data_IF_714098160728
#
_entry.id   IF_714098160728
#
_cell.length_a   1.000
_cell.length_b   1.000
_cell.length_c   1.000
_cell.angle_alpha   90.00
_cell.angle_beta   90.00
_cell.angle_gamma   90.00
#
_symmetry.space_group_name_H-M   'P 1'
#
loop_
_entity.id
_entity.type
_entity.pdbx_description
1 polymer ?
#
# COMPACT_ATOMS: atom_id res chain seq x y z
N UNK A 1 81.06 33.47 -16.61
CA UNK A 1 81.06 31.83 -17.31
C UNK A 1 79.74 31.05 -16.58
N UNK A 2 78.53 31.42 -17.72
CA UNK A 2 77.65 30.64 -18.85
C UNK A 2 76.68 29.82 -18.29
N UNK A 3 75.71 29.91 -17.92
CA UNK A 3 74.56 29.68 -19.42
C UNK A 3 74.54 27.98 -19.48
N UNK A 4 73.52 27.06 -18.92
CA UNK A 4 71.95 27.32 -19.41
C UNK A 4 71.12 26.72 -18.22
N UNK A 5 69.57 26.37 -18.09
CA UNK A 5 68.80 26.54 -18.93
C UNK A 5 67.40 26.86 -18.10
N UNK A 6 66.08 26.51 -18.81
CA UNK A 6 64.75 26.02 -18.55
C UNK A 6 63.78 25.23 -18.58
N UNK A 7 62.76 25.10 -17.86
CA UNK A 7 61.53 24.72 -18.55
C UNK A 7 60.87 24.17 -17.34
N UNK A 8 59.35 24.31 -16.95
CA UNK A 8 58.43 24.60 -17.21
C UNK A 8 57.18 24.52 -16.80
N UNK A 9 56.40 25.36 -16.03
CA UNK A 9 54.85 25.03 -15.73
C UNK A 9 54.10 26.25 -15.80
N UNK A 10 52.92 25.69 -16.24
CA UNK A 10 51.88 27.48 -16.48
C UNK A 10 50.75 26.90 -15.77
N UNK A 11 50.06 27.84 -15.18
CA UNK A 11 48.50 28.28 -15.73
C UNK A 11 47.83 27.74 -15.51
N UNK A 12 47.12 27.32 -14.49
CA UNK A 12 45.54 26.93 -14.28
C UNK A 12 44.49 28.25 -15.31
N UNK A 13 43.47 27.24 -15.75
CA UNK A 13 42.95 27.89 -16.14
C UNK A 13 40.85 27.90 -16.03
N UNK A 14 40.46 28.59 -15.71
CA UNK A 14 38.78 28.83 -14.77
C UNK A 14 37.86 28.00 -16.36
N UNK A 15 36.90 26.92 -16.16
CA UNK A 15 35.90 26.12 -17.13
C UNK A 15 35.48 27.79 -17.26
N UNK A 16 34.72 27.70 -19.17
CA UNK A 16 34.28 28.94 -19.38
C UNK A 16 32.21 28.38 -19.65
N UNK A 17 31.92 29.47 -18.94
CA UNK A 17 30.02 29.23 -19.12
C UNK A 17 29.69 29.17 -20.50
N UNK A 18 28.81 28.57 -21.00
CA UNK A 18 28.43 28.02 -22.59
C UNK A 18 26.42 28.25 -21.98
N UNK A 19 25.54 29.04 -22.53
CA UNK A 19 24.39 29.20 -22.15
C UNK A 19 24.33 28.40 -23.99
N UNK A 20 22.94 27.93 -23.78
CA UNK A 20 22.19 28.02 -25.33
C UNK A 20 20.86 27.81 -24.94
N UNK A 21 19.40 28.60 -25.70
CA UNK A 21 18.28 28.90 -25.92
C UNK A 21 18.02 29.10 -27.01
N UNK A 22 17.71 28.00 -28.20
CA UNK A 22 16.47 28.29 -28.83
C UNK A 22 15.65 27.25 -29.68
N UNK A 23 14.39 27.05 -29.00
CA UNK A 23 13.28 25.97 -29.71
C UNK A 23 13.48 25.58 -31.29
N UNK A 24 12.27 24.72 -31.29
CA UNK A 24 11.86 23.63 -31.98
C UNK A 24 11.48 24.09 -33.54
N UNK A 25 10.36 23.31 -34.29
CA UNK A 25 9.59 22.37 -34.79
C UNK A 25 9.57 20.94 -34.95
N UNK A 26 8.64 20.17 -34.44
CA UNK A 26 7.72 19.07 -35.38
C UNK A 26 8.25 18.91 -36.28
N UNK A 27 7.95 17.20 -36.88
CA UNK A 27 7.77 16.53 -37.59
C UNK A 27 6.64 15.01 -36.90
N UNK A 28 5.54 15.12 -37.29
CA UNK A 28 4.71 13.77 -36.25
C UNK A 28 4.16 13.12 -37.63
N UNK A 29 4.78 11.81 -37.73
CA UNK A 29 4.36 10.71 -38.54
C UNK A 29 4.19 9.45 -37.95
N UNK A 30 3.72 8.37 -37.73
CA UNK A 30 1.96 8.49 -38.05
C UNK A 30 1.48 7.42 -37.67
N UNK A 31 0.35 7.74 -37.11
CA UNK A 31 -0.55 6.42 -36.58
C UNK A 31 -1.91 6.40 -37.49
N UNK A 32 -1.96 5.08 -37.58
CA UNK A 32 -2.51 4.30 -38.88
C UNK A 32 -3.46 3.30 -37.53
N UNK A 33 -4.46 3.80 -37.10
CA UNK A 33 -5.48 2.93 -36.70
C UNK A 33 -6.18 2.81 -37.72
N UNK A 34 -6.82 1.28 -37.87
CA UNK A 34 -7.57 0.56 -38.52
C UNK A 34 -8.84 -0.30 -37.43
N UNK A 35 -9.69 0.57 -37.20
CA UNK A 35 -10.80 -0.12 -35.82
C UNK A 35 -11.90 -0.25 -36.86
N UNK A 36 -12.11 -2.08 -37.18
CA UNK A 36 -13.31 -2.22 -38.07
C UNK A 36 -14.16 -2.77 -36.90
N UNK A 37 -15.47 -1.46 -37.38
CA UNK A 37 -16.62 -2.36 -36.20
C UNK A 37 -17.82 -2.86 -37.15
N UNK A 38 -17.75 -4.23 -36.39
CA UNK A 38 -18.77 -5.02 -36.88
C UNK A 38 -18.96 -6.08 -35.52
N UNK A 39 -20.64 -5.23 -35.05
CA UNK A 39 -21.60 -4.98 -35.51
C UNK A 39 -22.81 -6.31 -35.19
N UNK A 40 -23.57 -5.77 -34.30
CA UNK A 40 -24.27 -7.32 -33.57
C UNK A 40 -25.05 -6.81 -32.53
N UNK A 41 -26.01 -5.74 -32.46
CA UNK A 41 -26.75 -5.83 -31.86
C UNK A 41 -28.10 -6.64 -31.61
N UNK A 42 -28.34 -7.18 -31.12
CA UNK A 42 -29.60 -8.20 -30.66
C UNK A 42 -30.27 -7.57 -30.00
N UNK A 43 -31.80 -7.26 -30.83
CA UNK A 43 -32.64 -6.75 -30.10
C UNK A 43 -33.76 -7.13 -29.05
N UNK A 44 -33.76 -6.81 -28.42
CA UNK A 44 -34.81 -7.29 -27.28
C UNK A 44 -36.01 -6.13 -27.30
N UNK A 45 -37.61 -6.88 -27.91
CA UNK A 45 -38.57 -5.94 -28.06
C UNK A 45 -39.20 -5.91 -27.16
N UNK A 46 -39.65 -4.86 -26.60
CA UNK A 46 -40.68 -4.42 -25.59
C UNK A 46 -42.18 -4.99 -26.37
N UNK A 47 -43.10 -5.39 -25.55
CA UNK A 47 -44.96 -5.50 -25.58
C UNK A 47 -45.32 -4.69 -24.31
N UNK A 48 -46.76 -4.31 -24.38
CA UNK A 48 -47.47 -3.12 -24.23
C UNK A 48 -48.98 -3.87 -23.67
N UNK A 49 -49.32 -3.62 -22.39
CA UNK A 49 -50.70 -3.69 -21.88
C UNK A 49 -52.09 -4.04 -22.99
N UNK A 50 -52.94 -4.52 -22.15
CA UNK A 50 -53.64 -4.14 -20.78
C UNK A 50 -54.67 -5.32 -20.95
N UNK A 51 -56.04 -5.29 -20.26
CA UNK A 51 -56.28 -5.73 -18.80
C UNK A 51 -57.86 -6.78 -18.96
N UNK A 52 -58.30 -7.68 -17.69
CA UNK A 52 -59.49 -7.60 -17.53
C UNK A 52 -59.57 -8.62 -17.02
N UNK A 53 -60.58 -8.31 -15.36
CA UNK A 53 -61.68 -9.21 -14.74
C UNK A 53 -61.31 -10.20 -13.76
N UNK A 54 -60.98 -9.73 -12.59
CA UNK A 54 -61.46 -10.77 -11.04
C UNK A 54 -63.37 -11.99 -11.77
N UNK A 55 -63.41 -12.84 -10.95
CA UNK A 55 -64.03 -12.98 -9.74
C UNK A 55 -63.95 -13.92 -8.69
N UNK A 56 -63.83 -13.55 -7.54
CA UNK A 56 -64.64 -14.05 -6.39
C UNK A 56 -64.23 -15.30 -5.95
N UNK A 57 -64.34 -15.93 -4.60
CA UNK A 57 -64.93 -15.66 -3.70
C UNK A 57 -64.35 -15.51 -2.13
N UNK A 58 -65.00 -14.77 -1.48
CA UNK A 58 -65.55 -14.59 0.21
C UNK A 58 -64.80 -15.23 1.17
N UNK A 59 -63.96 -14.76 1.65
CA UNK A 59 -64.46 -13.92 2.35
C UNK A 59 -64.92 -14.36 4.14
N UNK A 60 -64.27 -14.24 5.07
CA UNK A 60 -64.85 -14.28 6.62
C UNK A 60 -64.31 -13.45 7.49
N UNK A 61 -65.26 -12.49 7.87
CA UNK A 61 -64.92 -11.69 8.93
C UNK A 61 -65.02 -11.70 10.37
N UNK A 62 -63.79 -11.09 11.27
CA UNK A 62 -63.66 -11.18 12.46
C UNK A 62 -63.00 -9.28 12.66
N UNK A 63 -63.53 -8.46 13.30
CA UNK A 63 -62.62 -7.49 13.49
C UNK A 63 -64.38 -7.08 14.76
N UNK A 64 -63.58 -5.96 16.05
CA UNK A 64 -62.41 -5.50 16.58
C UNK A 64 -61.73 -5.89 18.17
N UNK A 65 -60.90 -5.53 18.51
CA UNK A 65 -60.35 -5.08 19.49
C UNK A 65 -59.10 -4.23 19.35
N UNK A 66 -59.87 -2.94 19.93
CA UNK A 66 -58.51 -1.96 19.77
C UNK A 66 -57.75 -1.82 20.58
N UNK A 67 -56.00 -1.63 20.32
CA UNK A 67 -55.11 -1.14 20.98
C UNK A 67 -54.14 -0.47 19.88
N UNK A 68 -54.13 1.28 19.85
CA UNK A 68 -53.44 1.89 19.44
C UNK A 68 -52.30 1.59 19.85
N UNK A 69 -51.55 2.07 18.80
CA UNK A 69 -49.87 3.28 18.38
C UNK A 69 -49.13 2.91 17.53
N UNK A 70 -49.13 3.65 17.06
CA UNK A 70 -47.35 4.31 16.52
C UNK A 70 -46.56 3.64 15.68
N UNK A 71 -46.70 3.67 14.34
CA UNK A 71 -45.65 3.30 13.39
C UNK A 71 -43.96 4.34 13.98
N UNK A 72 -43.09 3.34 14.35
CA UNK A 72 -42.37 3.95 14.45
C UNK A 72 -41.18 2.96 13.41
N UNK A 73 -39.85 3.41 12.64
CA UNK A 73 -38.84 2.65 12.49
C UNK A 73 -38.18 1.98 13.13
N UNK A 74 -37.43 0.79 13.62
CA UNK A 74 -36.18 0.91 14.74
C UNK A 74 -35.54 1.61 14.83
N UNK A 75 -35.46 2.55 16.00
CA UNK A 75 -34.43 3.30 16.68
C UNK A 75 -33.01 2.44 16.75
N UNK A 76 -32.13 2.98 16.39
CA UNK A 76 -30.70 2.27 16.64
C UNK A 76 -30.62 1.99 18.22
N UNK A 77 -30.50 0.58 18.49
CA UNK A 77 -30.43 0.06 19.93
C UNK A 77 -29.06 0.64 20.33
N UNK A 78 -29.36 1.47 21.58
CA UNK A 78 -28.65 2.09 22.21
C UNK A 78 -28.70 0.43 23.60
N UNK A 79 -27.13 0.11 23.13
CA UNK A 79 -26.90 -0.68 24.23
C UNK A 79 -25.89 -0.40 25.38
N UNK A 80 -26.87 0.51 26.16
CA UNK A 80 -26.32 1.13 27.18
C UNK A 80 -26.37 -0.42 28.37
N UNK A 81 -25.05 -0.79 28.91
CA UNK A 81 -24.28 -0.86 29.85
C UNK A 81 -22.83 -0.27 29.77
N UNK A 82 -22.86 0.78 30.80
CA UNK A 82 -21.79 0.62 31.67
C UNK A 82 -22.54 0.59 33.46
N UNK A 83 -21.99 -0.36 34.00
CA UNK A 83 -21.92 -0.26 35.69
C UNK A 83 -20.76 -0.02 35.95
N UNK A 84 -20.43 0.78 37.07
CA UNK A 84 -20.03 1.80 37.88
C UNK A 84 -18.48 0.43 38.12
N UNK A 85 -17.51 1.28 37.10
CA UNK A 85 -16.39 0.74 37.69
C UNK A 85 -14.86 1.53 36.79
N UNK A 86 -15.02 3.21 36.95
CA UNK A 86 -13.91 3.95 36.66
C UNK A 86 -13.27 3.88 35.33
N UNK A 87 -14.11 3.32 34.11
CA UNK A 87 -13.82 3.10 32.61
C UNK A 87 -14.41 4.59 32.40
N UNK A 88 -14.29 4.80 30.66
CA UNK A 88 -14.67 6.05 30.18
C UNK A 88 -16.02 5.68 29.99
N UNK A 89 -16.67 7.01 29.44
CA UNK A 89 -18.53 6.62 29.48
C UNK A 89 -18.65 6.57 27.32
N UNK A 90 -18.74 5.72 27.26
CA UNK A 90 -19.36 5.40 25.55
C UNK A 90 -21.13 5.89 25.21
N UNK A 91 -21.02 7.06 25.22
CA UNK A 91 -22.17 7.32 25.07
C UNK A 91 -21.94 8.98 24.28
N UNK A 92 -22.87 9.50 23.23
CA UNK A 92 -22.81 10.70 22.78
C UNK A 92 -22.54 11.58 23.37
N UNK A 93 -23.60 12.22 24.62
CA UNK A 93 -23.27 13.18 25.01
C UNK A 93 -22.27 13.06 26.18
N UNK A 94 -21.27 12.16 26.22
CA UNK A 94 -20.11 12.30 26.53
C UNK A 94 -18.88 13.01 26.15
N UNK A 95 -19.38 12.48 24.36
CA UNK A 95 -18.51 13.05 23.55
C UNK A 95 -18.83 14.27 23.52
N UNK A 96 -19.83 14.69 23.76
CA UNK A 96 -20.45 16.21 23.10
C UNK A 96 -19.89 17.14 24.59
N UNK A 97 -19.55 16.72 25.28
CA UNK A 97 -18.57 17.47 26.61
C UNK A 97 -17.47 18.33 25.97
N UNK A 98 -17.11 17.77 24.92
CA UNK A 98 -15.65 18.03 24.16
C UNK A 98 -16.51 18.96 22.67
N UNK A 99 -16.97 20.64 23.26
CA UNK A 99 -17.49 21.40 22.01
C UNK A 99 -16.78 20.87 20.26
N UNK A 100 -15.31 20.56 20.44
CA UNK A 100 -14.44 20.34 19.22
C UNK A 100 -14.80 18.96 18.32
N UNK A 101 -15.93 18.19 19.40
CA UNK A 101 -16.60 16.58 19.01
C UNK A 101 -18.17 16.45 18.57
N UNK A 102 -18.20 17.72 18.43
CA UNK A 102 -19.92 18.26 18.76
C UNK A 102 -20.50 17.69 16.99
N UNK A 103 -19.81 17.82 16.13
CA UNK A 103 -19.90 16.81 14.69
C UNK A 103 -20.17 15.64 14.47
N UNK A 104 -19.87 15.16 15.58
CA UNK A 104 -19.77 13.70 15.54
C UNK A 104 -20.87 13.00 16.04
N UNK A 105 -21.84 12.31 15.48
CA UNK A 105 -22.79 11.63 15.55
C UNK A 105 -23.46 10.61 15.58
N UNK A 106 -22.26 9.37 15.37
CA UNK A 106 -22.32 7.74 15.82
C UNK A 106 -21.06 7.59 16.04
N UNK A 107 -21.30 6.63 17.04
CA UNK A 107 -19.87 5.94 18.12
C UNK A 107 -20.65 4.16 16.63
N UNK A 108 -19.10 4.20 15.99
CA UNK A 108 -19.17 2.78 15.88
C UNK A 108 -18.76 1.62 16.52
N UNK A 109 -17.29 1.97 17.41
CA UNK A 109 -16.36 1.37 18.28
C UNK A 109 -16.21 2.04 19.79
N UNK A 110 -16.58 1.76 20.32
CA UNK A 110 -16.26 2.33 22.20
C UNK A 110 -15.50 0.68 22.75
N UNK A 111 -14.15 0.19 23.60
CA UNK A 111 -13.73 -0.42 24.41
C UNK A 111 -12.54 0.11 25.32
N UNK A 112 -13.02 0.05 26.37
CA UNK A 112 -11.56 0.99 27.66
C UNK A 112 -11.76 2.48 27.36
N UNK A 113 -10.67 2.95 27.37
CA UNK A 113 -10.08 4.15 27.09
C UNK A 113 -10.46 5.03 26.05
N UNK A 114 -11.01 3.64 24.68
CA UNK A 114 -11.00 4.54 23.23
C UNK A 114 -12.31 3.98 22.71
N UNK A 115 -12.57 5.06 21.71
CA UNK A 115 -13.40 5.50 20.71
C UNK A 115 -13.36 5.26 19.10
N UNK A 116 -14.29 4.64 18.12
CA UNK A 116 -14.13 5.11 16.78
C UNK A 116 -15.63 5.67 16.93
N UNK A 117 -15.57 7.54 16.32
CA UNK A 117 -16.68 8.21 16.41
C UNK A 117 -16.28 8.63 15.17
N UNK A 118 -17.83 9.07 14.39
CA UNK A 118 -17.50 9.61 13.33
C UNK A 118 -19.01 10.54 13.30
N UNK A 119 -19.24 11.27 12.11
CA UNK A 119 -20.08 12.02 11.53
C UNK A 119 -20.81 11.12 10.20
N UNK A 120 -21.95 10.35 10.35
CA UNK A 120 -22.57 9.76 9.64
C UNK A 120 -22.98 10.82 8.56
N UNK A 121 -22.62 9.71 6.79
CA UNK A 121 -23.21 10.44 5.65
C UNK A 121 -21.64 11.52 5.21
N UNK A 122 -20.30 10.97 5.96
CA UNK A 122 -19.53 12.03 5.98
C UNK A 122 -17.90 10.60 5.95
N UNK A 123 -17.00 11.76 5.59
CA UNK A 123 -15.65 11.06 6.17
C UNK A 123 -14.46 11.27 6.98
N UNK A 124 -15.80 12.49 7.57
CA UNK A 124 -15.23 12.87 8.88
C UNK A 124 -15.66 11.50 9.87
N UNK A 125 -14.12 11.12 10.46
CA UNK A 125 -14.54 9.91 11.45
C UNK A 125 -12.76 9.92 12.43
N UNK A 126 -13.01 9.80 13.09
CA UNK A 126 -11.97 10.07 14.41
C UNK A 126 -11.75 8.78 15.57
N UNK A 127 -10.46 8.98 15.65
CA UNK A 127 -9.75 8.14 17.05
C UNK A 127 -10.38 8.84 18.31
N UNK A 128 -11.05 8.51 19.22
CA UNK A 128 -11.03 9.54 20.41
C UNK A 128 -10.28 8.66 21.49
N UNK A 129 -9.93 9.09 22.62
CA UNK A 129 -9.14 8.82 23.70
C UNK A 129 -10.09 9.31 24.90
N UNK A 130 -10.02 8.88 26.09
CA UNK A 130 -10.46 9.24 27.32
C UNK A 130 -9.12 9.78 28.19
N UNK A 131 -9.32 10.63 28.25
CA UNK A 131 -8.44 11.81 29.76
C UNK A 131 -8.57 11.59 30.85
N UNK A 132 -9.39 10.33 31.38
CA UNK A 132 -9.82 11.00 32.42
C UNK A 132 -11.61 11.50 33.21
N UNK A 133 -11.36 12.63 31.98
CA UNK A 133 -12.45 13.52 32.46
C UNK A 133 -13.12 14.13 31.12
N UNK A 134 -12.49 13.63 29.93
CA UNK A 134 -13.43 13.82 28.71
C UNK A 134 -12.93 13.12 26.88
N UNK A 135 -13.55 12.97 26.40
CA UNK A 135 -12.98 12.48 25.26
C UNK A 135 -12.11 13.66 24.49
N UNK A 136 -11.44 13.19 23.62
CA UNK A 136 -10.40 14.31 22.85
C UNK A 136 -9.41 13.00 21.85
N UNK A 137 -9.60 13.92 20.75
CA UNK A 137 -9.33 13.36 19.56
C UNK A 137 -8.23 13.01 20.29
N UNK A 138 -7.47 11.36 19.38
CA UNK A 138 -6.21 11.19 19.57
C UNK A 138 -5.39 11.88 18.67
N UNK A 139 -4.37 12.11 19.02
CA UNK A 139 -3.26 13.12 17.96
C UNK A 139 -3.06 12.73 16.99
N UNK A 140 -2.91 13.17 15.68
CA UNK A 140 -2.30 12.49 14.64
C UNK A 140 -1.23 13.41 13.84
N UNK A 141 0.10 12.62 14.52
CA UNK A 141 1.31 13.83 13.59
C UNK A 141 1.41 13.64 12.33
N UNK A 142 0.34 12.83 11.43
CA UNK A 142 0.58 12.64 10.11
C UNK A 142 -0.48 12.77 8.81
N UNK A 143 0.01 12.93 7.89
CA UNK A 143 -1.12 13.05 6.71
C UNK A 143 -0.47 12.03 5.36
N UNK A 144 -1.81 11.18 5.09
CA UNK A 144 -1.56 10.63 3.80
C UNK A 144 -1.08 11.35 2.57
N UNK A 145 -0.04 11.04 1.66
CA UNK A 145 1.20 11.05 0.94
C UNK A 145 -0.01 11.51 -0.44
N UNK A 146 -1.36 10.92 -0.67
CA UNK A 146 -1.96 11.15 -1.81
C UNK A 146 -2.94 12.33 -2.06
N UNK A 147 -3.88 12.43 -0.76
CA UNK A 147 -5.22 12.69 -0.41
C UNK A 147 -4.83 14.35 0.80
N UNK A 148 -3.80 13.94 1.67
CA UNK A 148 -3.64 15.13 2.51
C UNK A 148 -4.68 14.98 3.97
N UNK A 149 -5.26 13.96 3.92
CA UNK A 149 -6.29 13.64 5.38
C UNK A 149 -5.41 13.35 6.57
N UNK A 150 -5.79 13.31 7.62
CA UNK A 150 -5.04 13.32 9.26
C UNK A 150 -5.35 11.56 8.75
N UNK A 151 -4.13 11.35 9.17
CA UNK A 151 -4.16 9.59 9.58
C UNK A 151 -3.48 9.19 10.81
N UNK A 152 -3.20 7.96 11.00
CA UNK A 152 -2.86 7.52 12.59
C UNK A 152 -1.82 6.77 11.79
N UNK A 153 -0.39 6.81 12.20
CA UNK A 153 0.48 5.47 11.98
C UNK A 153 0.48 4.84 13.08
N UNK A 154 0.58 3.17 12.55
CA UNK A 154 0.76 1.37 13.42
C UNK A 154 1.45 2.12 14.74
N UNK A 155 2.61 2.54 14.41
CA UNK A 155 3.80 2.80 16.21
C UNK A 155 3.03 3.45 16.97
N UNK A 156 1.97 4.61 16.47
CA UNK A 156 1.06 5.38 17.48
C UNK A 156 0.36 4.60 18.17
N UNK A 157 -0.77 3.80 17.15
CA UNK A 157 -1.75 3.15 17.49
C UNK A 157 -0.99 2.27 19.25
N UNK A 158 -0.30 2.13 18.34
CA UNK A 158 0.40 0.76 19.46
C UNK A 158 0.44 1.29 20.57
N UNK A 159 1.92 2.79 20.12
CA UNK A 159 2.54 2.84 21.66
C UNK A 159 1.19 3.80 22.32
N UNK A 160 0.25 4.17 22.07
CA UNK A 160 -1.14 4.78 22.34
C UNK A 160 -2.04 3.45 23.36
N UNK A 161 -1.76 2.17 23.02
CA UNK A 161 -2.53 1.17 23.59
C UNK A 161 -3.81 0.93 23.06
N UNK A 162 -4.21 1.52 21.53
CA UNK A 162 -5.31 1.37 21.17
C UNK A 162 -6.09 -0.44 20.86
N UNK A 163 -7.00 -0.43 21.35
CA UNK A 163 -7.67 -1.98 20.88
C UNK A 163 -7.67 -2.05 19.12
N UNK A 164 -7.93 -3.49 19.40
CA UNK A 164 -7.47 -3.92 17.52
C UNK A 164 -9.04 -3.36 17.07
N UNK A 165 -9.89 -3.60 17.53
CA UNK A 165 -11.48 -3.54 17.26
C UNK A 165 -11.77 -1.74 16.48
N UNK A 166 -11.09 -1.17 18.00
CA UNK A 166 -11.06 0.84 17.64
C UNK A 166 -10.16 0.98 16.37
N UNK A 167 -9.37 0.16 15.78
CA UNK A 167 -8.80 0.47 14.56
C UNK A 167 -9.03 -0.01 13.42
N UNK A 168 -10.34 -0.73 13.21
CA UNK A 168 -10.90 -1.77 12.04
C UNK A 168 -11.77 -0.18 12.04
N UNK A 169 -11.82 -0.05 10.81
CA UNK A 169 -12.55 0.81 10.59
C UNK A 169 -11.85 2.68 10.37
N UNK A 170 -10.26 2.85 10.26
CA UNK A 170 -10.08 4.10 10.21
C UNK A 170 -8.59 3.94 9.13
N UNK A 171 -8.64 4.82 8.58
CA UNK A 171 -6.93 5.05 7.34
C UNK A 171 -6.19 5.10 8.32
N UNK A 172 -5.54 4.24 8.16
CA UNK A 172 -4.22 4.10 9.06
C UNK A 172 -3.37 4.67 7.78
N UNK A 173 -2.35 5.60 8.59
CA UNK A 173 -1.33 6.53 7.03
C UNK A 173 -0.71 5.18 6.50
N UNK A 174 -0.38 5.56 5.14
CA UNK A 174 0.36 4.56 3.64
C UNK A 174 1.58 5.45 4.12
N UNK A 175 2.64 5.65 5.58
CA UNK A 175 3.40 6.14 4.89
C UNK A 175 4.74 4.73 5.89
N UNK A 176 5.18 4.58 5.20
CA UNK A 176 6.87 4.24 5.22
C UNK A 176 7.24 3.42 6.26
N UNK A 177 6.64 3.04 7.84
CA UNK A 177 6.14 2.39 8.73
C UNK A 177 5.67 1.32 9.42
N UNK A 178 6.37 0.53 8.31
CA UNK A 178 6.38 -1.56 8.48
C UNK A 178 7.94 -1.32 9.12
N UNK A 179 8.40 -0.35 9.77
CA UNK A 179 9.69 -0.23 10.45
C UNK A 179 9.43 -0.05 12.16
N UNK A 180 8.89 -1.03 12.64
CA UNK A 180 9.51 -1.13 14.37
C UNK A 180 9.41 -2.55 15.17
N UNK A 181 10.11 -3.70 14.40
CA UNK A 181 10.25 -4.74 15.14
C UNK A 181 11.70 -4.84 15.63
N UNK A 182 12.24 -4.94 16.99
CA UNK A 182 13.27 -4.41 17.50
C UNK A 182 14.34 -5.04 16.79
N UNK A 183 15.26 -4.31 17.12
CA UNK A 183 17.20 -4.77 17.45
C UNK A 183 17.50 -5.54 16.65
N UNK A 184 18.48 -4.70 15.81
CA UNK A 184 20.06 -5.14 15.71
C UNK A 184 20.79 -4.03 14.76
N UNK A 185 21.96 -3.33 15.45
CA UNK A 185 22.78 -2.33 14.26
C UNK A 185 23.11 -3.10 13.44
N UNK A 186 22.12 -2.74 12.11
CA UNK A 186 22.27 -3.37 10.79
C UNK A 186 21.51 -2.40 9.83
N UNK A 187 22.56 -2.51 8.15
CA UNK A 187 22.58 -1.54 7.36
C UNK A 187 21.49 -1.79 6.54
N UNK A 188 20.37 -2.95 6.90
CA UNK A 188 19.05 -3.42 6.31
C UNK A 188 17.79 -1.86 6.65
N UNK A 189 17.77 -1.11 7.39
CA UNK A 189 17.02 -0.26 7.71
C UNK A 189 16.95 1.13 6.45
N UNK A 190 17.66 0.99 5.47
CA UNK A 190 18.04 1.29 3.95
C UNK A 190 16.81 0.76 2.69
N UNK A 191 16.72 -0.63 2.81
CA UNK A 191 16.73 -1.51 2.43
C UNK A 191 14.95 -1.73 1.86
N UNK A 192 14.29 -2.23 0.97
CA UNK A 192 12.70 -2.63 0.80
C UNK A 192 12.78 -3.91 1.22
N UNK A 193 11.84 -3.89 2.18
CA UNK A 193 11.27 -5.31 2.89
C UNK A 193 9.75 -5.59 2.34
N UNK A 194 9.05 -4.89 1.70
CA UNK A 194 7.83 -5.28 1.34
C UNK A 194 7.40 -4.33 -0.25
N UNK A 195 6.80 -5.07 -1.32
CA UNK A 195 6.26 -4.38 -2.55
C UNK A 195 4.98 -4.84 -2.77
N UNK A 196 4.41 -3.93 -3.52
CA UNK A 196 2.82 -4.32 -3.88
C UNK A 196 2.49 -3.10 -5.03
N UNK A 197 1.27 -3.13 -5.85
CA UNK A 197 0.43 -2.28 -6.15
C UNK A 197 -0.92 -2.04 -5.52
N UNK A 198 -0.93 -1.55 -4.41
CA UNK A 198 -1.88 -0.88 -3.65
C UNK A 198 -2.82 -1.34 -2.85
N UNK A 199 -3.65 -2.56 -3.93
CA UNK A 199 -4.77 -3.12 -3.72
C UNK A 199 -4.54 -4.64 -3.48
N UNK A 200 -3.62 -5.36 -3.72
CA UNK A 200 -2.68 -6.43 -3.76
C UNK A 200 -1.84 -6.34 -1.91
N UNK A 201 -2.59 -7.89 -1.59
CA UNK A 201 -1.32 -8.47 -0.42
C UNK A 201 0.10 -7.99 -0.58
N UNK A 202 1.19 -7.50 0.14
CA UNK A 202 2.55 -7.15 -0.36
C UNK A 202 2.92 -8.49 -0.32
N UNK A 203 3.75 -8.41 -1.00
CA UNK A 203 4.55 -9.54 -1.26
C UNK A 203 5.69 -8.75 -0.12
N UNK A 204 6.68 -9.71 0.74
CA UNK A 204 7.60 -9.50 1.24
C UNK A 204 8.86 -10.27 1.13
N UNK A 205 9.56 -9.48 1.46
CA UNK A 205 11.52 -9.63 1.13
C UNK A 205 11.46 -11.22 1.57
N UNK A 206 11.98 -12.30 0.36
CA UNK A 206 12.76 -13.06 0.56
C UNK A 206 14.16 -13.12 1.49
N UNK A 207 14.96 -13.96 2.27
CA UNK A 207 16.21 -13.85 2.75
C UNK A 207 16.75 -15.49 2.54
N UNK A 208 16.64 -16.08 1.19
CA UNK A 208 17.53 -17.40 1.10
C UNK A 208 18.93 -17.49 1.54
N UNK A 209 19.27 -18.72 2.30
CA UNK A 209 20.61 -18.95 2.51
C UNK A 209 21.64 -18.98 1.35
N UNK A 210 22.83 -18.81 1.71
CA UNK A 210 23.85 -18.97 0.48
C UNK A 210 24.62 -20.56 0.53
N UNK A 211 23.28 -21.68 0.79
CA UNK A 211 24.09 -22.69 0.84
C UNK A 211 24.36 -24.12 -0.84
N UNK A 212 24.15 -22.87 -1.71
CA UNK A 212 24.60 -23.60 -2.80
C UNK A 212 23.30 -23.86 -3.62
N UNK A 213 21.98 -23.11 -2.96
CA UNK A 213 20.81 -23.24 -3.84
C UNK A 213 21.01 -22.49 -5.04
N UNK A 214 20.01 -23.16 -6.19
CA UNK A 214 19.60 -22.47 -7.44
C UNK A 214 19.12 -21.33 -7.71
N UNK A 215 19.36 -20.20 -7.75
CA UNK A 215 18.15 -19.45 -8.72
C UNK A 215 17.92 -18.70 -9.65
N UNK A 216 16.94 -18.49 -10.86
CA UNK A 216 16.69 -17.98 -11.87
C UNK A 216 16.50 -16.21 -11.72
N UNK A 217 17.46 -15.47 -11.61
CA UNK A 217 16.91 -14.12 -11.63
C UNK A 217 16.25 -13.65 -12.91
N UNK A 218 15.31 -13.08 -12.86
CA UNK A 218 14.86 -12.89 -14.30
C UNK A 218 14.17 -11.25 -14.27
N UNK A 219 14.57 -10.61 -13.23
CA UNK A 219 14.80 -8.91 -13.62
C UNK A 219 15.29 -8.68 -12.14
N UNK A 220 16.15 -7.92 -12.52
CA UNK A 220 17.23 -7.00 -11.55
C UNK A 220 16.46 -5.55 -11.01
N UNK A 221 15.54 -5.75 -10.01
CA UNK A 221 15.08 -3.99 -9.73
C UNK A 221 16.22 -2.87 -9.29
N UNK A 222 16.73 -1.99 -10.04
CA UNK A 222 17.18 -0.69 -9.35
C UNK A 222 16.67 0.82 -9.32
N UNK A 223 16.82 1.50 -9.06
CA UNK A 223 15.98 2.77 -9.32
C UNK A 223 17.13 4.06 -9.21
N UNK A 224 17.53 4.97 -9.77
CA UNK A 224 18.06 6.28 -9.84
C UNK A 224 17.94 6.93 -8.56
N UNK A 225 18.75 6.95 -7.41
CA UNK A 225 18.84 7.86 -6.61
C UNK A 225 18.41 6.98 -5.30
N UNK A 226 18.27 5.55 -5.35
CA UNK A 226 17.73 4.96 -4.19
C UNK A 226 15.88 4.64 -3.90
N UNK A 227 15.33 5.64 -4.91
CA UNK A 227 14.09 6.21 -4.10
C UNK A 227 12.89 5.12 -3.65
N UNK A 228 12.56 5.13 -2.41
CA UNK A 228 11.96 3.61 -1.96
C UNK A 228 10.91 3.58 -2.40
N UNK A 229 9.93 5.10 -3.11
CA UNK A 229 8.55 4.17 -3.31
C UNK A 229 8.83 4.02 -5.24
N UNK A 230 9.68 3.95 -5.88
CA UNK A 230 10.43 3.47 -6.99
C UNK A 230 10.56 2.15 -7.14
N UNK A 231 11.28 2.00 -6.22
CA UNK A 231 11.57 0.24 -6.33
C UNK A 231 10.40 -0.20 -5.13
N UNK A 232 9.57 -0.26 -4.38
CA UNK A 232 8.59 -0.73 -4.12
C UNK A 232 7.43 -1.12 -5.26
N UNK A 233 7.63 0.30 -6.11
CA UNK A 233 6.44 0.28 -7.29
C UNK A 233 6.95 -0.79 -8.56
N UNK A 234 8.20 -0.81 -8.46
CA UNK A 234 9.40 -1.39 -9.91
C UNK A 234 9.20 -3.53 -9.41
N UNK A 235 9.53 -3.19 -7.89
CA UNK A 235 8.98 -4.51 -7.92
C UNK A 235 8.17 -5.06 -7.51
N UNK A 236 7.10 -4.28 -7.26
CA UNK A 236 5.29 -4.71 -7.44
C UNK A 236 4.96 -5.30 -8.85
N UNK A 237 5.35 -4.46 -9.88
CA UNK A 237 5.11 -4.69 -11.32
C UNK A 237 5.79 -6.15 -11.58
N UNK A 238 7.38 -6.23 -11.20
CA UNK A 238 8.20 -6.96 -11.52
C UNK A 238 7.20 -8.86 -11.31
N UNK A 239 6.95 -8.62 -9.98
CA UNK A 239 6.19 -9.73 -9.10
C UNK A 239 4.94 -10.02 -9.58
N UNK A 240 4.00 -9.27 -10.07
CA UNK A 240 2.74 -9.21 -11.02
C UNK A 240 3.25 -9.70 -12.32
N UNK A 241 4.25 -9.44 -12.82
CA UNK A 241 4.89 -10.01 -14.22
C UNK A 241 5.12 -11.51 -14.01
N UNK A 242 5.82 -11.65 -13.36
CA UNK A 242 6.79 -13.22 -12.91
C UNK A 242 6.00 -13.96 -11.66
N UNK A 243 4.70 -14.35 -11.58
CA UNK A 243 3.73 -15.17 -11.25
C UNK A 243 4.57 -16.31 -10.44
N UNK A 244 4.80 -16.13 -8.94
CA UNK A 244 5.20 -17.36 -8.27
C UNK A 244 6.83 -17.18 -7.95
N UNK A 245 7.15 -15.73 -8.74
CA UNK A 245 8.60 -15.46 -8.10
C UNK A 245 8.45 -15.01 -6.61
N UNK A 246 10.16 -14.55 -6.03
CA UNK A 246 10.37 -13.72 -4.90
C UNK A 246 11.57 -12.61 -5.06
N UNK A 247 11.43 -11.44 -3.94
CA UNK A 247 12.64 -10.96 -4.24
C UNK A 247 13.59 -10.83 -3.20
N UNK A 248 14.41 -10.13 -3.24
CA UNK A 248 15.67 -10.80 -2.07
C UNK A 248 16.67 -9.57 -1.54
N UNK A 249 16.74 -8.72 -0.46
CA UNK A 249 17.85 -7.83 -0.37
C UNK A 249 19.06 -7.48 -1.56
N UNK A 250 19.41 -6.37 -1.76
CA UNK A 250 20.77 -6.26 -2.22
C UNK A 250 22.15 -7.07 -1.93
N UNK A 251 22.71 -7.73 -2.23
CA UNK A 251 23.99 -8.63 -1.72
C UNK A 251 23.40 -9.34 -0.47
N UNK A 252 22.57 -10.15 -0.67
CA UNK A 252 21.84 -10.94 0.09
C UNK A 252 23.07 -12.95 0.60
N UNK A 253 23.44 -12.44 -1.11
CA UNK A 253 24.66 -13.80 -0.48
C UNK A 253 25.79 -12.74 -1.84
N UNK A 254 27.36 -12.64 -1.17
CA UNK A 254 28.27 -12.15 -1.74
C UNK A 254 28.25 -12.89 -3.53
N UNK A 255 27.71 -13.94 -3.64
CA UNK A 255 27.15 -14.45 -5.43
C UNK A 255 26.06 -13.20 -6.23
N UNK A 256 25.09 -12.32 -5.42
CA UNK A 256 24.40 -11.48 -5.95
C UNK A 256 25.05 -10.24 -5.93
N UNK A 257 24.97 -9.49 -7.14
CA UNK A 257 25.21 -7.99 -7.10
C UNK A 257 24.46 -7.09 -6.11
N UNK A 258 25.05 -6.41 -4.78
CA UNK A 258 24.83 -5.70 -3.71
C UNK A 258 24.03 -4.14 -4.88
N UNK A 259 25.06 -4.08 -5.93
CA UNK A 259 25.00 -2.10 -6.48
C UNK A 259 25.22 -2.49 -7.98
N UNK A 260 24.82 -1.68 -8.54
CA UNK A 260 25.37 -0.83 -10.22
C UNK A 260 25.26 0.69 -9.97
N UNK A 261 26.36 1.28 -10.51
CA UNK A 261 26.46 2.77 -10.25
C UNK A 261 25.53 3.26 -8.46
N UNK A 262 26.13 2.93 -7.98
CA UNK A 262 25.37 3.22 -6.63
C UNK A 262 24.13 3.16 -6.27
N UNK A 263 23.61 2.44 -6.91
CA UNK A 263 21.98 1.76 -7.13
C UNK A 263 21.90 0.43 -6.55
N UNK A 264 20.49 0.24 -5.70
CA UNK A 264 20.88 -0.90 -4.81
C UNK A 264 19.90 -1.70 -6.17
N UNK A 265 20.56 -2.87 -6.34
CA UNK A 265 19.85 -4.04 -7.10
C UNK A 265 19.24 -5.19 -6.03
N UNK A 266 17.95 -5.14 -6.05
CA UNK A 266 16.81 -6.41 -5.59
C UNK A 266 16.97 -7.56 -6.67
N UNK A 267 17.33 -8.36 -6.60
CA UNK A 267 17.08 -9.74 -7.77
C UNK A 267 15.74 -10.26 -7.26
N UNK A 268 14.96 -9.66 -8.56
CA UNK A 268 13.57 -11.35 -8.65
C UNK A 268 13.61 -12.09 -8.97
N UNK A 269 13.38 -13.25 -8.72
CA UNK A 269 13.68 -14.96 -8.39
C UNK A 269 12.83 -15.95 -8.44
N UNK A 270 13.14 -16.80 -9.69
CA UNK A 270 12.53 -17.92 -9.02
C UNK A 270 13.65 -19.13 -8.34
N UNK A 271 13.53 -19.99 -7.65
CA UNK A 271 14.16 -20.55 -6.62
C UNK A 271 13.91 -22.09 -7.04
N UNK A 272 15.09 -22.71 -7.04
CA UNK A 272 15.13 -24.08 -7.78
C UNK A 272 15.82 -25.39 -7.13
N UNK A 273 16.39 -24.25 -5.86
CA UNK A 273 16.59 -25.32 -4.58
C UNK A 273 18.45 -25.73 -5.18
N UNK A 274 18.19 -27.41 -5.06
CA UNK A 274 19.11 -28.68 -5.46
C UNK A 274 19.33 -28.34 -7.23
N UNK A 275 17.76 -28.25 -7.45
CA UNK A 275 17.61 -28.80 -9.00
C UNK A 275 18.13 -27.48 -10.46
N UNK A 276 19.85 -27.59 -10.11
CA UNK A 276 20.25 -27.09 -11.36
C UNK A 276 19.80 -27.21 -12.63
N UNK A 277 19.08 -28.67 -12.92
CA UNK A 277 18.69 -28.72 -14.27
C UNK A 277 17.00 -28.00 -14.67
N UNK A 278 16.25 -27.82 -13.80
CA UNK A 278 15.10 -27.04 -13.56
C UNK A 278 15.11 -25.80 -14.09
N UNK A 279 16.40 -24.74 -13.83
CA UNK A 279 16.75 -24.25 -13.46
C UNK A 279 17.23 -23.38 -15.32
N UNK A 280 18.43 -24.35 -15.42
CA UNK A 280 18.82 -24.05 -16.94
C UNK A 280 17.87 -24.24 -17.83
N UNK A 281 16.50 -25.27 -17.86
CA UNK A 281 15.56 -25.09 -18.38
C UNK A 281 14.31 -24.09 -18.54
N UNK A 282 14.16 -23.43 -17.50
CA UNK A 282 13.43 -22.42 -17.42
C UNK A 282 14.16 -21.19 -17.74
N UNK A 283 15.46 -21.01 -17.68
CA UNK A 283 16.43 -20.42 -18.41
C UNK A 283 16.58 -20.19 -19.74
N UNK A 284 16.39 -21.77 -21.29
CA UNK A 284 16.50 -21.70 -21.72
C UNK A 284 15.09 -21.00 -22.56
N UNK A 285 13.88 -21.11 -21.59
CA UNK A 285 12.38 -20.84 -22.42
C UNK A 285 12.38 -19.20 -22.09
N UNK A 286 13.13 -18.64 -20.55
CA UNK A 286 12.39 -17.52 -20.64
C UNK A 286 13.70 -16.12 -20.53
N UNK A 287 14.92 -16.28 -20.78
CA UNK A 287 16.12 -15.95 -20.61
C UNK A 287 16.26 -15.90 -19.00
N UNK A 288 16.81 -14.35 -18.45
CA UNK A 288 17.26 -14.32 -17.19
C UNK A 288 18.48 -14.57 -16.61
N UNK A 289 19.11 -14.45 -15.67
CA UNK A 289 20.19 -15.04 -15.08
C UNK A 289 20.71 -15.78 -14.19
N UNK A 290 21.08 -17.40 -14.48
CA UNK A 290 21.10 -18.18 -13.42
C UNK A 290 22.39 -18.06 -12.77
N UNK A 291 21.87 -18.27 -11.38
CA UNK A 291 22.98 -18.10 -9.73
C UNK A 291 22.76 -19.16 -9.29
N UNK A 292 23.71 -20.00 -8.67
CA UNK A 292 24.41 -20.81 -7.60
C UNK A 292 24.59 -19.46 -6.26
N UNK A 293 23.49 -19.56 -5.15
CA UNK A 293 24.02 -18.89 -3.98
C UNK A 293 24.96 -19.34 -3.47
N UNK A 294 25.93 -18.37 -3.44
CA UNK A 294 27.36 -18.59 -2.51
C UNK A 294 28.19 -17.72 -2.10
N UNK A 295 28.81 -17.83 -1.08
CA UNK A 295 29.35 -17.13 -0.36
C UNK A 295 31.56 -16.65 -0.97
N UNK A 296 31.34 -17.25 -2.01
CA UNK A 296 32.60 -17.00 -2.64
C UNK A 296 32.42 -15.75 -3.09
N UNK A 297 31.71 -15.27 -3.71
CA UNK A 297 31.87 -14.05 -4.59
C UNK A 297 31.51 -14.42 -6.02
N UNK A 298 30.63 -15.87 -6.39
CA UNK A 298 31.18 -16.43 -7.82
C UNK A 298 30.25 -15.83 -8.66
N UNK A 299 29.89 -14.77 -9.31
CA UNK A 299 29.10 -14.33 -10.16
C UNK A 299 28.82 -15.55 -11.93
N UNK A 300 29.59 -16.62 -11.95
CA UNK A 300 29.46 -17.85 -12.69
C UNK A 300 27.97 -18.05 -12.91
N UNK A 301 27.42 -17.95 -14.41
CA UNK A 301 26.29 -18.42 -14.42
C UNK A 301 26.43 -20.09 -14.36
N UNK A 302 25.57 -20.79 -13.70
CA UNK A 302 25.95 -22.40 -13.95
C UNK A 302 25.26 -23.31 -15.00
N UNK A 303 24.37 -22.28 -16.19
CA UNK A 303 23.78 -22.49 -17.25
C UNK A 303 24.70 -22.14 -18.17
#
# INVERSE_FOLDING_TARGET
>A
MDQWGTHNEQGWGDPAKKNNRLVLPIAIAGVAILVAVIGGVVWFTRSEDTPQADPQFQATSQTPQTSASGSALPSPSANTQNPQGGGAPCTLEAVHQNAALSSLNVITVCEGNFMHAGKRGSDDSRILRWTGSQWETLPTDSRTSDSGFPCHTQSQLDNAGVPQNVREGITVCRSSAAADGADSSNANSRYVTQAGLGEQSPWNVSSPACDGRNILIVESVHVPGNDRGGIMTQLGIALNRYHGSQFTYPGQCPSLRAQIDGQDIYPVYYDFGSDRQAMCEAKGRQGGNARTLNTAGDFTDPC
#
